data_IF_382977024195
#
_entry.id   IF_382977024195
#
_cell.length_a   1.000
_cell.length_b   1.000
_cell.length_c   1.000
_cell.angle_alpha   90.00
_cell.angle_beta   90.00
_cell.angle_gamma   90.00
#
_symmetry.space_group_name_H-M   'P 1'
#
loop_
_entity.id
_entity.type
_entity.pdbx_description
1 polymer ?
#
# COMPACT_ATOMS: atom_id res chain seq x y z
N UNK A 1 10.57 17.51 4.23
CA UNK A 1 11.78 17.45 4.33
C UNK A 1 12.73 17.14 5.43
N UNK A 2 12.35 18.12 6.60
CA UNK A 2 13.18 17.93 7.53
C UNK A 2 13.11 16.57 8.81
N UNK A 3 11.66 16.35 8.40
CA UNK A 3 11.00 15.15 8.74
C UNK A 3 11.77 13.87 8.07
N UNK A 4 11.64 13.97 6.60
CA UNK A 4 11.98 12.89 5.90
C UNK A 4 13.45 12.28 6.18
N UNK A 5 14.40 13.77 6.16
CA UNK A 5 15.83 13.80 6.30
C UNK A 5 16.06 12.85 8.20
N UNK A 6 15.62 13.43 8.98
CA UNK A 6 15.83 12.75 10.15
C UNK A 6 15.76 11.27 10.02
N UNK A 7 13.97 10.79 9.64
CA UNK A 7 14.02 9.19 8.79
C UNK A 7 15.10 8.72 8.88
N UNK A 8 15.66 8.90 7.66
CA UNK A 8 16.88 8.08 6.77
C UNK A 8 17.98 7.86 7.53
N UNK A 9 18.14 8.91 8.12
CA UNK A 9 19.65 9.15 9.38
C UNK A 9 19.08 8.44 10.25
N UNK A 10 18.21 8.31 11.03
CA UNK A 10 17.60 7.36 11.92
C UNK A 10 17.86 6.06 12.04
N UNK A 11 17.24 5.47 10.74
CA UNK A 11 17.20 4.19 10.23
C UNK A 11 18.67 3.80 9.61
N UNK A 12 19.21 4.81 9.03
CA UNK A 12 20.61 4.25 8.46
C UNK A 12 21.77 4.10 10.35
N UNK A 13 21.18 4.51 11.43
CA UNK A 13 22.49 4.52 12.57
C UNK A 13 21.51 2.96 12.98
N UNK A 14 20.23 3.04 12.88
CA UNK A 14 19.01 1.56 13.44
C UNK A 14 19.80 0.43 12.96
N UNK A 15 19.92 0.78 11.47
CA UNK A 15 19.95 -0.59 10.49
C UNK A 15 21.57 -0.91 10.37
N UNK A 16 22.32 0.23 10.95
CA UNK A 16 23.96 0.08 10.87
C UNK A 16 24.47 -1.55 10.87
N UNK A 17 24.39 -2.47 11.29
CA UNK A 17 24.65 -3.67 11.77
C UNK A 17 24.33 -4.71 10.83
N UNK A 18 23.48 -4.56 10.11
CA UNK A 18 22.68 -5.24 9.46
C UNK A 18 23.31 -4.79 8.21
N UNK A 19 23.85 -3.53 7.57
CA UNK A 19 23.95 -2.89 6.19
C UNK A 19 25.75 -3.36 5.96
N UNK A 20 26.47 -3.73 7.53
CA UNK A 20 27.53 -4.33 7.05
C UNK A 20 27.31 -5.76 7.56
N UNK A 21 26.47 -6.36 7.73
CA UNK A 21 26.69 -7.55 7.57
C UNK A 21 25.74 -8.20 6.34
N UNK A 22 25.63 -7.88 5.71
CA UNK A 22 25.00 -7.92 4.30
C UNK A 22 26.73 -8.31 3.36
N UNK A 23 27.42 -7.01 3.45
CA UNK A 23 29.39 -6.97 3.31
C UNK A 23 29.82 -8.27 3.52
N UNK A 24 30.45 -8.13 5.10
CA UNK A 24 31.00 -8.89 6.05
C UNK A 24 30.24 -10.31 6.39
N UNK A 25 29.40 -10.69 6.17
CA UNK A 25 28.39 -11.14 6.38
C UNK A 25 29.14 -11.38 8.69
N UNK A 26 28.10 -12.08 9.07
CA UNK A 26 28.01 -11.85 10.70
C UNK A 26 27.75 -13.66 11.16
N UNK A 27 28.22 -14.28 12.06
CA UNK A 27 28.48 -15.39 13.25
C UNK A 27 26.87 -15.26 13.68
N UNK A 28 25.96 -15.96 13.26
CA UNK A 28 24.98 -16.32 13.97
C UNK A 28 24.37 -17.96 14.19
N UNK A 29 23.83 -18.07 14.94
CA UNK A 29 23.46 -19.39 15.67
C UNK A 29 22.14 -19.83 15.00
N UNK A 30 22.16 -21.01 14.07
CA UNK A 30 20.43 -21.08 13.37
C UNK A 30 20.12 -22.00 14.52
N UNK A 31 18.52 -22.03 13.52
CA UNK A 31 17.49 -22.80 14.82
C UNK A 31 17.70 -24.41 15.50
N UNK A 32 19.12 -24.91 14.80
CA UNK A 32 19.62 -25.85 15.17
C UNK A 32 20.43 -25.92 16.15
N UNK A 33 20.89 -24.51 16.22
CA UNK A 33 22.32 -24.21 17.33
C UNK A 33 23.85 -24.49 16.47
N UNK A 34 23.46 -24.37 15.24
CA UNK A 34 24.81 -24.62 14.11
C UNK A 34 25.31 -23.09 14.04
N UNK A 35 26.35 -22.56 13.93
CA UNK A 35 26.98 -21.41 13.40
C UNK A 35 26.91 -21.13 12.12
N UNK A 36 26.64 -20.04 11.96
CA UNK A 36 26.51 -19.87 10.15
C UNK A 36 26.91 -18.38 10.11
N UNK A 37 26.97 -17.87 8.99
CA UNK A 37 27.55 -17.35 8.33
C UNK A 37 26.51 -16.50 7.92
N UNK A 38 25.76 -15.31 8.22
CA UNK A 38 24.95 -14.98 7.83
C UNK A 38 25.06 -13.92 7.16
N UNK A 39 24.19 -13.42 5.91
CA UNK A 39 23.99 -12.20 5.31
C UNK A 39 22.64 -11.35 5.66
N UNK A 40 21.93 -10.49 5.35
CA UNK A 40 21.28 -9.83 5.90
C UNK A 40 20.54 -8.87 4.66
N UNK A 41 20.07 -9.28 3.57
CA UNK A 41 19.98 -8.41 2.34
C UNK A 41 18.99 -7.79 3.22
N UNK A 42 18.53 -6.39 2.33
CA UNK A 42 17.14 -5.97 2.52
C UNK A 42 16.22 -6.41 1.69
N UNK A 43 15.50 -7.19 1.99
CA UNK A 43 14.27 -8.28 1.14
C UNK A 43 12.75 -7.73 1.33
N UNK A 44 12.79 -7.31 2.09
CA UNK A 44 11.08 -6.31 2.03
C UNK A 44 10.79 -5.37 3.31
N UNK A 45 10.11 -4.80 3.12
CA UNK A 45 9.38 -3.70 3.81
C UNK A 45 8.18 -3.73 3.67
N UNK A 46 7.60 -3.81 4.86
CA UNK A 46 5.84 -3.28 5.04
C UNK A 46 5.91 -2.13 5.52
N UNK A 47 4.85 -1.29 4.84
CA UNK A 47 4.77 0.35 4.71
C UNK A 47 3.41 0.38 4.35
N UNK A 48 2.69 1.90 4.80
CA UNK A 48 1.50 1.92 3.97
C UNK A 48 2.20 2.71 2.99
N UNK A 49 1.05 3.77 2.07
CA UNK A 49 1.67 4.23 0.82
C UNK A 49 2.51 5.66 1.15
N UNK A 50 1.91 6.33 1.96
CA UNK A 50 3.02 7.72 2.96
C UNK A 50 4.35 7.17 2.90
N UNK A 51 4.25 6.15 4.12
CA UNK A 51 5.95 5.25 4.02
C UNK A 51 6.58 5.21 2.84
N UNK A 52 6.13 4.13 2.20
CA UNK A 52 6.68 4.09 0.84
C UNK A 52 7.02 5.06 -0.10
N UNK A 53 6.43 6.19 0.10
CA UNK A 53 6.87 7.31 -0.77
C UNK A 53 7.84 7.99 0.52
N UNK A 54 8.29 7.96 1.65
CA UNK A 54 8.96 8.27 2.07
C UNK A 54 10.15 7.72 1.79
N UNK A 55 10.20 5.88 2.32
CA UNK A 55 11.16 5.37 1.87
C UNK A 55 11.67 5.30 0.81
N UNK A 56 11.13 5.40 -0.56
CA UNK A 56 11.51 5.49 -2.12
C UNK A 56 12.02 6.68 -2.37
N UNK A 57 11.92 7.56 -1.46
CA UNK A 57 12.80 9.58 -1.49
C UNK A 57 11.81 9.78 -2.72
N UNK A 58 10.56 9.37 -3.29
CA UNK A 58 9.28 9.79 -4.02
C UNK A 58 8.62 10.78 -3.81
N UNK A 59 8.26 11.89 -4.19
CA UNK A 59 6.98 12.82 -3.91
C UNK A 59 5.54 12.16 -4.20
N UNK A 60 4.39 12.95 -3.75
CA UNK A 60 2.75 12.17 -4.16
C UNK A 60 2.74 12.04 -5.76
N UNK A 61 1.92 11.44 -6.09
CA UNK A 61 1.74 11.41 -7.34
C UNK A 61 2.53 10.43 -8.09
N UNK A 62 3.76 9.59 -7.80
CA UNK A 62 4.40 9.02 -8.39
C UNK A 62 4.24 7.58 -7.66
N UNK A 63 4.75 6.46 -7.95
CA UNK A 63 4.86 4.76 -7.99
C UNK A 63 6.23 5.31 -6.85
N UNK A 64 6.01 4.28 -5.94
CA UNK A 64 7.26 3.99 -4.96
C UNK A 64 8.09 3.07 -5.76
N UNK A 65 7.12 2.34 -6.68
CA UNK A 65 7.72 0.94 -6.77
C UNK A 65 8.58 1.17 -8.50
N UNK A 66 7.53 1.99 -9.57
CA UNK A 66 8.03 2.06 -11.22
C UNK A 66 8.12 3.57 -10.56
N UNK A 67 8.90 4.56 -11.73
CA UNK A 67 9.26 5.80 -11.84
C UNK A 67 8.19 6.61 -12.16
N UNK A 68 6.92 5.88 -12.36
CA UNK A 68 5.65 6.12 -12.87
C UNK A 68 5.27 7.33 -12.00
N UNK A 69 5.21 8.17 -13.18
CA UNK A 69 4.21 9.14 -12.82
C UNK A 69 2.33 9.23 -12.78
N UNK A 70 1.81 9.92 -12.25
CA UNK A 70 0.19 9.42 -12.28
C UNK A 70 -0.27 9.45 -13.80
N UNK A 71 0.16 10.07 -14.41
CA UNK A 71 -0.52 10.12 -15.73
C UNK A 71 -0.09 9.39 -16.59
N UNK A 72 1.58 8.41 -16.35
CA UNK A 72 2.03 7.24 -16.90
C UNK A 72 2.35 5.86 -16.20
N UNK A 73 1.14 5.66 -14.94
CA UNK A 73 0.61 5.07 -14.55
C UNK A 73 0.05 3.82 -15.53
N UNK A 74 0.89 2.54 -15.22
CA UNK A 74 0.39 1.42 -15.88
C UNK A 74 2.07 1.29 -16.85
N UNK A 75 3.01 1.60 -16.44
CA UNK A 75 4.38 1.74 -17.16
C UNK A 75 5.37 1.04 -16.26
N UNK A 76 5.76 -0.30 -16.50
CA UNK A 76 6.29 -1.32 -15.63
C UNK A 76 8.07 -0.61 -15.23
N UNK A 77 8.07 0.63 -16.16
CA UNK A 77 9.79 0.74 -15.53
C UNK A 77 10.37 1.01 -14.37
N UNK A 78 11.59 0.22 -13.68
CA UNK A 78 12.14 -0.50 -12.28
C UNK A 78 12.89 1.65 -11.72
N UNK A 79 12.31 1.69 -10.45
CA UNK A 79 12.95 2.79 -10.01
C UNK A 79 14.59 2.99 -10.17
N UNK A 80 14.62 3.71 -10.89
CA UNK A 80 16.25 4.46 -10.40
C UNK A 80 16.66 5.61 -9.80
N UNK A 81 15.93 5.76 -8.65
CA UNK A 81 15.93 6.69 -7.57
C UNK A 81 17.29 7.30 -7.04
N UNK A 82 18.18 6.04 -7.43
CA UNK A 82 19.74 6.50 -6.56
C UNK A 82 20.24 7.36 -8.11
N UNK A 83 19.64 6.76 -9.04
CA UNK A 83 20.40 7.75 -10.67
C UNK A 83 19.76 9.13 -10.48
N UNK A 84 18.86 9.47 -9.87
CA UNK A 84 18.10 10.41 -10.04
C UNK A 84 18.57 11.11 -8.97
N UNK A 85 18.47 11.06 -7.62
CA UNK A 85 19.45 11.72 -7.16
C UNK A 85 20.87 12.19 -6.88
N UNK A 86 21.33 11.69 -7.92
CA UNK A 86 22.66 11.37 -8.08
C UNK A 86 22.96 12.79 -8.90
N UNK A 87 21.77 12.36 -10.07
CA UNK A 87 21.41 13.95 -10.91
C UNK A 87 21.23 15.09 -10.58
N UNK A 88 20.53 14.85 -9.40
CA UNK A 88 19.57 16.46 -8.91
C UNK A 88 21.14 16.96 -8.34
N UNK A 89 22.23 15.86 -7.34
CA UNK A 89 22.74 16.45 -6.75
C UNK A 89 24.10 17.69 -7.67
N UNK A 90 24.39 16.65 -8.91
CA UNK A 90 25.27 17.48 -9.43
C UNK A 90 25.10 18.43 -10.13
N UNK A 91 23.36 19.01 -10.73
CA UNK A 91 22.75 19.74 -11.47
C UNK A 91 22.81 21.01 -10.22
N UNK A 92 22.55 20.70 -8.59
CA UNK A 92 22.07 22.33 -7.94
C UNK A 92 22.86 21.54 -6.78
N UNK A 93 23.22 23.19 -5.70
CA UNK A 93 24.44 22.57 -4.76
C UNK A 93 23.39 22.61 -3.86
N UNK A 94 23.48 21.77 -3.01
CA UNK A 94 22.20 21.65 -1.59
C UNK A 94 22.87 22.59 -0.87
N UNK A 95 23.36 23.49 -0.63
CA UNK A 95 23.92 24.81 -0.10
C UNK A 95 22.62 25.76 -0.31
N UNK A 96 22.20 25.75 -1.67
CA UNK A 96 21.05 26.32 -2.05
C UNK A 96 19.66 25.65 -1.90
N UNK A 97 19.24 25.90 -0.43
CA UNK A 97 18.23 25.30 -0.58
C UNK A 97 16.69 25.89 -1.19
N UNK A 98 17.12 26.79 -1.92
CA UNK A 98 15.84 26.96 -3.07
C UNK A 98 15.89 26.38 -4.37
N UNK A 99 17.01 26.51 -4.92
CA UNK A 99 17.36 25.80 -6.34
C UNK A 99 17.25 24.43 -5.83
N UNK A 100 17.92 23.67 -4.95
CA UNK A 100 18.19 22.80 -4.64
C UNK A 100 16.09 21.54 -4.30
N UNK A 101 15.78 22.35 -3.71
CA UNK A 101 14.18 21.96 -3.62
C UNK A 101 13.47 21.87 -4.80
N UNK A 102 14.14 22.84 -5.70
CA UNK A 102 12.83 22.85 -7.13
C UNK A 102 13.53 22.08 -8.13
N UNK A 103 14.98 21.87 -7.67
CA UNK A 103 15.35 20.33 -9.07
C UNK A 103 15.02 19.23 -8.43
N UNK A 104 14.98 18.67 -7.46
CA UNK A 104 14.31 17.75 -6.49
C UNK A 104 12.91 17.24 -7.03
N UNK A 105 12.11 18.58 -7.05
CA UNK A 105 10.92 18.33 -7.38
C UNK A 105 10.45 18.54 -8.76
N UNK A 106 11.66 18.80 -9.43
CA UNK A 106 11.14 18.75 -11.14
C UNK A 106 11.53 17.32 -11.26
N UNK A 107 12.44 16.47 -10.13
CA UNK A 107 13.03 15.16 -10.90
C UNK A 107 11.59 14.33 -9.96
N UNK A 108 10.44 14.92 -9.35
CA UNK A 108 9.26 13.88 -8.28
C UNK A 108 10.10 12.84 -7.01
N UNK A 109 11.41 13.50 -6.70
CA UNK A 109 11.91 13.56 -5.33
C UNK A 109 11.81 14.93 -4.26
N UNK A 110 11.47 13.63 -2.76
CA UNK A 110 11.47 14.53 -1.96
C UNK A 110 12.62 15.39 -1.03
N UNK A 111 13.53 15.42 -1.59
CA UNK A 111 14.85 16.02 -1.02
C UNK A 111 15.72 15.15 -0.08
N UNK A 112 15.72 13.92 -0.54
CA UNK A 112 16.81 13.22 0.30
C UNK A 112 17.69 12.63 -0.70
N UNK A 113 19.20 13.10 -0.34
CA UNK A 113 20.54 12.21 -0.55
C UNK A 113 20.61 11.95 -0.34
N UNK A 114 20.90 10.99 0.97
CA UNK A 114 20.98 9.91 1.22
C UNK A 114 20.51 8.92 2.27
N UNK A 115 19.45 8.13 0.94
CA UNK A 115 18.47 7.15 1.69
C UNK A 115 18.79 6.39 2.34
N UNK A 116 18.61 5.70 3.52
CA UNK A 116 19.30 4.96 4.46
C UNK A 116 19.38 3.33 3.56
N UNK A 117 18.87 3.36 2.48
CA UNK A 117 19.10 2.06 1.70
C UNK A 117 20.02 1.68 0.87
N UNK A 118 20.20 3.09 0.19
CA UNK A 118 21.31 3.74 -0.98
C UNK A 118 22.87 2.73 -0.58
N UNK A 119 23.07 2.17 0.87
CA UNK A 119 24.31 1.70 0.87
C UNK A 119 24.07 0.26 1.20
N UNK A 120 22.64 -0.67 1.36
CA UNK A 120 22.33 -1.59 1.73
C UNK A 120 23.02 -2.79 0.96
N UNK A 121 23.74 -2.75 0.25
CA UNK A 121 24.04 -3.60 -1.09
C UNK A 121 23.57 -3.25 -2.11
N UNK A 122 22.37 -4.42 -2.30
CA UNK A 122 21.63 -4.54 -3.54
C UNK A 122 19.98 -3.85 -3.62
N UNK A 123 19.87 -3.11 -2.52
CA UNK A 123 18.43 -2.76 -2.03
C UNK A 123 17.86 -1.97 -2.77
N UNK A 124 16.71 -1.86 -3.34
CA UNK A 124 16.12 -1.18 -4.58
C UNK A 124 14.57 -1.32 -4.24
N UNK A 125 13.83 0.06 -3.63
CA UNK A 125 12.26 0.07 -3.00
C UNK A 125 11.68 -0.61 -4.26
N UNK A 126 12.04 -0.74 -5.43
CA UNK A 126 11.24 -1.54 -6.48
C UNK A 126 10.98 -2.87 -6.11
N UNK A 127 12.14 -3.53 -5.29
CA UNK A 127 12.16 -4.62 -5.40
C UNK A 127 11.57 -5.11 -3.64
N UNK A 128 11.90 -4.19 -2.39
CA UNK A 128 12.06 -4.96 -1.19
C UNK A 128 10.79 -4.03 -0.88
N UNK A 129 9.73 -2.95 -1.53
CA UNK A 129 8.47 -2.47 -0.71
C UNK A 129 7.63 -3.54 -1.55
N UNK A 130 6.45 -3.99 -0.18
CA UNK A 130 5.78 -5.11 -0.53
C UNK A 130 4.41 -4.66 -0.30
N UNK A 131 3.47 -5.30 -0.81
CA UNK A 131 2.11 -4.92 -1.09
C UNK A 131 1.67 -5.16 0.05
N UNK A 132 0.53 -3.99 0.37
CA UNK A 132 0.23 -4.11 1.50
C UNK A 132 -1.60 -4.13 1.01
N UNK A 133 -1.93 -5.26 2.01
CA UNK A 133 -3.91 -5.69 1.18
C UNK A 133 -4.57 -4.70 1.87
N UNK A 134 -4.00 -4.34 3.42
CA UNK A 134 -5.25 -3.32 3.96
C UNK A 134 -5.17 -2.21 3.16
N UNK A 135 -3.78 -1.17 3.33
CA UNK A 135 -4.02 0.48 2.48
C UNK A 135 -4.11 0.30 1.39
N UNK A 136 -3.63 -1.00 0.60
CA UNK A 136 -3.40 -0.78 -1.19
C UNK A 136 -5.05 -1.55 -1.17
N UNK A 137 -5.68 -2.41 -1.10
CA UNK A 137 -6.64 -2.72 -1.99
C UNK A 137 -7.85 -2.72 -1.20
N UNK A 138 -8.04 -2.80 0.07
CA UNK A 138 -9.50 -2.57 0.30
C UNK A 138 -9.69 -1.29 1.01
N UNK A 139 -8.71 -0.65 1.55
CA UNK A 139 -8.84 0.78 1.32
C UNK A 139 -9.12 1.47 -0.06
N UNK A 140 -8.23 1.40 -1.24
CA UNK A 140 -9.06 1.21 -2.38
C UNK A 140 -10.11 1.35 -2.75
N UNK A 141 -10.79 -0.21 -2.29
CA UNK A 141 -11.95 -0.77 -2.79
C UNK A 141 -13.71 0.28 -2.33
N UNK A 142 -12.83 0.64 -0.76
CA UNK A 142 -13.61 1.92 -0.56
C UNK A 142 -13.84 3.08 -0.89
N UNK A 143 -12.54 3.40 -0.94
CA UNK A 143 -12.33 4.80 -1.38
C UNK A 143 -12.91 5.07 -3.24
N UNK A 144 -12.70 4.02 -3.68
CA UNK A 144 -13.17 3.86 -5.45
C UNK A 144 -14.53 3.15 -5.75
N UNK A 145 -13.81 2.09 -5.99
CA UNK A 145 -14.97 1.04 -7.01
C UNK A 145 -16.96 1.18 -5.73
N UNK A 146 -16.84 1.31 -4.37
CA UNK A 146 -17.83 1.41 -3.65
C UNK A 146 -18.23 2.46 -4.04
N UNK A 147 -17.77 3.48 -4.04
CA UNK A 147 -17.87 5.15 -4.53
C UNK A 147 -18.61 4.62 -6.08
N UNK A 148 -17.88 4.32 -6.73
CA UNK A 148 -18.06 4.23 -8.40
C UNK A 148 -19.68 3.44 -8.13
N UNK A 149 -19.77 2.38 -7.90
CA UNK A 149 -21.37 1.89 -7.83
C UNK A 149 -22.70 2.53 -7.14
N UNK A 150 -22.02 3.39 -6.40
CA UNK A 150 -23.16 4.65 -5.71
C UNK A 150 -23.53 5.35 -6.72
N UNK A 151 -22.67 6.06 -7.04
CA UNK A 151 -22.95 6.89 -8.37
C UNK A 151 -23.71 6.90 -9.81
N UNK A 152 -23.64 5.53 -9.96
CA UNK A 152 -24.47 4.96 -11.07
C UNK A 152 -25.58 4.22 -10.23
N UNK A 153 -25.46 3.64 -9.72
CA UNK A 153 -27.52 3.21 -9.04
C UNK A 153 -28.09 3.90 -7.85
N UNK A 154 -27.35 4.56 -7.26
CA UNK A 154 -27.40 5.65 -6.46
C UNK A 154 -27.46 4.38 -4.67
N UNK A 155 -27.23 5.49 -3.87
CA UNK A 155 -27.44 4.85 -2.21
C UNK A 155 -28.63 3.76 -1.86
N UNK A 156 -29.73 4.55 -2.04
CA UNK A 156 -30.63 3.98 -2.05
C UNK A 156 -31.05 2.43 -2.59
N UNK A 157 -30.72 2.20 -4.24
CA UNK A 157 -30.89 1.25 -4.35
C UNK A 157 -29.90 0.00 -4.09
N UNK A 158 -28.69 0.23 -3.31
CA UNK A 158 -27.73 -0.27 -3.10
C UNK A 158 -28.02 -0.67 -1.78
N UNK A 159 -28.64 0.40 -0.71
CA UNK A 159 -28.72 0.00 0.53
C UNK A 159 -30.21 -1.35 0.73
N UNK A 160 -31.59 -0.68 -0.73
CA UNK A 160 -32.54 -1.63 -0.92
C UNK A 160 -32.26 -2.92 -1.12
N UNK A 161 -30.86 -3.27 -2.01
CA UNK A 161 -30.42 -4.76 -2.47
C UNK A 161 -29.97 -5.18 -1.19
N UNK A 162 -29.15 -4.71 -0.29
CA UNK A 162 -28.29 -5.17 0.47
C UNK A 162 -29.44 -5.72 1.33
N UNK A 163 -30.47 -4.96 1.77
CA UNK A 163 -31.26 -5.31 3.06
C UNK A 163 -32.23 -6.52 2.48
N UNK A 164 -32.18 -6.48 1.07
CA UNK A 164 -33.01 -8.12 0.68
C UNK A 164 -32.50 -9.11 0.84
N UNK A 165 -31.23 -9.24 0.72
CA UNK A 165 -29.77 -10.28 1.38
C UNK A 165 -30.44 -10.76 2.38
N UNK A 166 -30.62 -12.93 2.26
CA UNK A 166 -30.73 -13.48 3.53
C UNK A 166 -29.58 -12.79 3.79
N UNK A 167 -30.31 -13.56 5.90
CA UNK A 167 -29.19 -13.21 7.06
C UNK A 167 -28.07 -14.54 6.47
N UNK A 168 -27.07 -14.33 6.81
CA UNK A 168 -26.12 -15.54 6.88
C UNK A 168 -25.06 -15.51 8.39
N UNK A 169 -25.19 -16.39 8.46
CA UNK A 169 -24.34 -16.58 9.65
C UNK A 169 -22.32 -16.41 9.60
N UNK A 170 -21.88 -15.52 10.24
CA UNK A 170 -20.79 -14.73 10.32
C UNK A 170 -20.42 -13.87 9.01
N UNK A 171 -21.25 -13.27 8.36
CA UNK A 171 -21.44 -12.28 7.56
C UNK A 171 -22.41 -10.87 7.96
N UNK A 172 -21.81 -9.85 7.93
CA UNK A 172 -22.75 -8.55 8.42
C UNK A 172 -24.42 -8.50 7.57
N UNK A 173 -25.43 -8.60 8.05
CA UNK A 173 -26.43 -8.12 7.64
C UNK A 173 -26.95 -6.87 7.24
N UNK A 174 -27.29 -6.13 6.33
CA UNK A 174 -27.18 -4.81 6.15
C UNK A 174 -28.46 -4.21 6.32
N UNK A 175 -29.14 -4.20 6.84
CA UNK A 175 -30.66 -4.08 7.38
C UNK A 175 -30.88 -2.44 7.59
N UNK A 176 -29.47 -1.61 7.29
CA UNK A 176 -29.65 -0.51 7.56
C UNK A 176 -28.80 0.13 6.83
N UNK A 177 -29.34 1.64 6.36
CA UNK A 177 -28.37 1.86 4.97
C UNK A 177 -26.54 2.45 5.27
N UNK A 178 -25.80 1.46 3.53
CA UNK A 178 -24.43 1.36 3.86
C UNK A 178 -24.03 2.85 3.19
N UNK A 179 -24.69 3.11 2.35
CA UNK A 179 -24.48 3.94 1.68
C UNK A 179 -24.55 5.68 2.49
N UNK A 180 -24.11 5.67 3.72
CA UNK A 180 -24.50 6.57 5.06
C UNK A 180 -23.58 6.40 5.66
N UNK A 181 -23.20 5.37 5.76
CA UNK A 181 -21.84 5.04 6.76
C UNK A 181 -20.58 6.01 6.51
N UNK A 182 -20.53 6.64 8.00
CA UNK A 182 -19.07 7.58 7.93
C UNK A 182 -18.07 6.80 8.70
N UNK A 183 -17.95 6.01 9.10
CA UNK A 183 -16.83 4.92 9.77
C UNK A 183 -17.42 3.40 9.96
N UNK A 184 -16.58 2.97 8.77
CA UNK A 184 -16.63 1.50 9.17
C UNK A 184 -15.71 0.34 9.51
N UNK A 185 -15.80 -0.13 10.44
CA UNK A 185 -14.34 -1.44 10.68
C UNK A 185 -14.24 -2.19 9.43
N UNK A 186 -12.87 -3.06 9.75
CA UNK A 186 -12.04 -3.34 9.13
C UNK A 186 -12.50 -5.01 8.25
N UNK A 187 -13.64 -5.72 8.89
CA UNK A 187 -14.47 -6.66 9.04
C UNK A 187 -15.51 -6.30 8.16
N UNK A 188 -16.60 -5.04 8.51
CA UNK A 188 -17.77 -4.53 7.68
C UNK A 188 -17.24 -4.26 6.30
N UNK A 189 -15.40 -3.56 5.77
CA UNK A 189 -15.30 -3.75 4.98
C UNK A 189 -15.33 -5.03 4.13
N UNK A 190 -14.68 -5.93 4.39
CA UNK A 190 -14.61 -7.40 4.11
C UNK A 190 -15.68 -8.06 3.51
N UNK A 191 -16.78 -7.29 4.45
CA UNK A 191 -18.02 -8.21 4.29
C UNK A 191 -18.96 -7.33 3.06
N UNK A 192 -18.88 -6.63 3.07
CA UNK A 192 -19.00 -5.52 2.07
C UNK A 192 -18.56 -5.90 0.70
N UNK A 193 -17.60 -5.66 0.48
CA UNK A 193 -16.51 -5.90 -0.91
C UNK A 193 -16.74 -7.57 -0.86
N UNK A 194 -17.05 -8.65 -0.65
CA UNK A 194 -17.61 -10.13 -0.76
C UNK A 194 -19.22 -9.93 -1.36
N UNK A 195 -19.81 -9.24 -0.97
CA UNK A 195 -21.76 -9.08 -1.77
C UNK A 195 -21.67 -8.19 -2.76
N UNK A 196 -20.51 -6.83 -3.10
CA UNK A 196 -20.81 -5.66 -3.82
C UNK A 196 -20.96 -6.68 -5.49
N UNK A 197 -19.86 -7.30 -5.86
CA UNK A 197 -20.12 -8.22 -7.54
C UNK A 197 -21.35 -8.43 -7.53
N UNK A 198 -22.20 -9.38 -6.96
CA UNK A 198 -23.54 -9.59 -7.03
C UNK A 198 -24.51 -8.69 -6.50
N UNK A 199 -24.68 -7.98 -5.50
CA UNK A 199 -25.39 -6.90 -5.04
C UNK A 199 -25.99 -5.96 -6.65
N UNK A 200 -24.86 -5.40 -7.18
CA UNK A 200 -25.14 -4.31 -8.21
C UNK A 200 -25.50 -5.40 -9.78
N UNK A 201 -25.53 -6.31 -9.95
CA UNK A 201 -25.87 -7.09 -11.80
C UNK A 201 -27.17 -6.76 -11.59
N UNK A 202 -27.35 -6.05 -12.67
CA UNK A 202 -28.87 -5.76 -13.38
C UNK A 202 -29.22 -4.20 -12.82
N UNK A 203 -28.36 -3.68 -11.88
CA UNK A 203 -28.35 -2.51 -11.71
C UNK A 203 -27.26 -1.35 -12.39
N UNK A 204 -26.14 -1.89 -12.80
CA UNK A 204 -25.06 -1.20 -13.44
C UNK A 204 -25.14 -1.42 -14.55
N UNK A 205 -24.20 -1.20 -15.63
CA UNK A 205 -24.14 -1.22 -17.07
C UNK A 205 -22.95 -2.89 -16.81
N UNK A 206 -23.29 -3.69 -17.70
CA UNK A 206 -22.66 -5.15 -17.58
C UNK A 206 -21.09 -5.08 -17.57
N UNK A 207 -20.73 -4.12 -18.57
CA UNK A 207 -19.04 -3.99 -18.42
C UNK A 207 -18.56 -2.76 -16.72
N UNK A 208 -19.52 -2.47 -16.40
CA UNK A 208 -19.16 -1.80 -15.21
C UNK A 208 -19.58 -2.99 -13.93
N UNK A 209 -19.88 -3.98 -14.21
CA UNK A 209 -20.33 -4.91 -13.30
C UNK A 209 -19.02 -5.79 -13.56
N UNK A 210 -18.19 -6.47 -15.09
CA UNK A 210 -17.27 -7.47 -15.11
C UNK A 210 -16.05 -6.27 -14.63
N UNK A 211 -16.12 -4.89 -14.43
CA UNK A 211 -14.98 -4.35 -13.93
C UNK A 211 -14.82 -4.39 -12.62
N UNK A 212 -16.01 -4.23 -11.62
CA UNK A 212 -16.16 -4.39 -10.23
C UNK A 212 -15.64 -6.01 -9.87
N UNK A 213 -16.37 -6.95 -10.28
CA UNK A 213 -16.18 -7.92 -10.11
C UNK A 213 -14.53 -8.87 -10.67
N UNK A 214 -14.18 -7.93 -11.26
CA UNK A 214 -12.73 -8.48 -11.99
C UNK A 214 -11.85 -8.04 -10.69
N UNK A 215 -11.56 -6.69 -10.46
CA UNK A 215 -11.09 -6.37 -9.30
C UNK A 215 -11.14 -6.61 -7.86
N UNK A 216 -12.05 -7.54 -7.58
CA UNK A 216 -12.72 -8.06 -5.92
C UNK A 216 -12.26 -9.29 -5.92
N UNK A 217 -12.21 -9.87 -7.16
CA UNK A 217 -11.55 -11.15 -8.02
C UNK A 217 -9.67 -11.01 -7.51
N UNK A 218 -9.42 -10.07 -8.20
CA UNK A 218 -7.84 -9.97 -8.05
C UNK A 218 -7.77 -9.35 -6.58
N UNK A 219 -8.33 -8.90 -5.71
CA UNK A 219 -8.02 -8.31 -4.18
C UNK A 219 -8.00 -9.87 -3.31
N UNK A 220 -9.03 -10.63 -4.17
CA UNK A 220 -9.54 -11.85 -3.03
C UNK A 220 -8.18 -12.85 -3.54
N UNK A 221 -8.14 -13.31 -4.68
CA UNK A 221 -6.77 -13.95 -5.07
C UNK A 221 -5.20 -13.75 -4.77
N UNK A 222 -4.67 -12.16 -4.30
CA UNK A 222 -3.47 -11.83 -3.87
C UNK A 222 -3.17 -12.12 -3.00
N UNK A 223 -4.25 -12.47 -1.97
CA UNK A 223 -4.48 -12.84 -0.19
C UNK A 223 -4.18 -14.55 -0.18
N UNK A 224 -4.20 -14.92 -1.28
CA UNK A 224 -3.91 -16.32 -0.94
C UNK A 224 -2.67 -16.57 0.27
N UNK A 225 -2.74 -17.75 0.60
CA UNK A 225 -1.60 -18.20 1.48
C UNK A 225 -0.56 -18.41 0.61
N UNK A 226 -0.91 -19.32 -0.20
CA UNK A 226 -0.25 -19.70 -1.62
C UNK A 226 -0.14 -19.56 -2.66
N UNK A 227 0.61 -19.09 -3.58
CA UNK A 227 0.76 -19.18 -5.44
C UNK A 227 1.27 -19.91 -6.10
N UNK A 228 0.82 -20.39 -6.85
CA UNK A 228 1.10 -21.21 -8.18
C UNK A 228 1.01 -20.51 -9.24
N UNK A 229 1.60 -21.25 -10.24
CA UNK A 229 1.72 -20.43 -11.46
C UNK A 229 0.47 -20.39 -12.12
N UNK A 230 -0.32 -21.24 -12.12
CA UNK A 230 -1.96 -21.18 -12.51
C UNK A 230 -2.81 -20.08 -11.61
N UNK A 231 -1.98 -20.12 -10.15
CA UNK A 231 -2.84 -18.42 -9.61
C UNK A 231 -2.55 -17.27 -9.60
N UNK A 232 -1.33 -16.99 -10.09
CA UNK A 232 -0.29 -16.21 -10.62
C UNK A 232 -1.05 -15.48 -11.97
N UNK A 233 -0.95 -16.73 -12.56
CA UNK A 233 -1.51 -16.63 -14.47
C UNK A 233 -3.58 -15.86 -13.78
N UNK A 234 -4.33 -16.88 -12.90
CA UNK A 234 -5.61 -16.36 -12.85
C UNK A 234 -5.57 -14.88 -11.75
N UNK A 235 -4.40 -14.58 -11.59
CA UNK A 235 -4.39 -12.97 -10.11
C UNK A 235 -4.12 -12.11 -12.09
N UNK A 236 -3.48 -12.47 -12.74
CA UNK A 236 -3.07 -11.75 -13.98
C UNK A 236 -3.99 -11.32 -14.46
N UNK A 237 -5.28 -12.20 -15.12
CA UNK A 237 -6.27 -12.00 -16.01
C UNK A 237 -7.37 -11.44 -15.09
N UNK A 238 -7.70 -11.69 -14.12
CA UNK A 238 -8.44 -10.33 -13.22
C UNK A 238 -8.09 -8.95 -13.29
N UNK A 239 -6.83 -8.82 -12.99
CA UNK A 239 -6.18 -7.20 -13.06
C UNK A 239 -5.96 -6.77 -15.06
N UNK A 240 -6.36 -7.80 -15.60
CA UNK A 240 -6.30 -7.39 -17.02
C UNK A 240 -7.34 -7.13 -17.15
N UNK A 241 -8.65 -8.13 -17.03
CA UNK A 241 -10.32 -7.67 -17.39
C UNK A 241 -10.91 -6.77 -16.24
N UNK A 242 -10.08 -6.12 -15.24
CA UNK A 242 -10.51 -4.85 -14.86
C UNK A 242 -10.19 -3.79 -15.73
N UNK A 243 -8.45 -4.10 -16.28
CA UNK A 243 -8.49 -2.88 -16.67
C UNK A 243 -9.04 -2.78 -18.43
N UNK A 244 -9.47 -4.02 -18.97
CA UNK A 244 -10.01 -4.18 -20.01
C UNK A 244 -11.47 -2.89 -19.88
N UNK A 245 -12.50 -3.54 -19.23
CA UNK A 245 -13.67 -3.01 -18.54
C UNK A 245 -13.55 -1.41 -18.04
N UNK A 246 -12.06 -1.10 -16.86
CA UNK A 246 -12.48 -0.03 -16.35
C UNK A 246 -12.98 1.22 -17.42
N UNK A 247 -12.97 1.30 -18.44
CA UNK A 247 -13.36 2.42 -19.15
C UNK A 247 -14.81 3.14 -18.84
N UNK A 248 -15.53 1.59 -18.95
CA UNK A 248 -17.08 1.78 -18.68
C UNK A 248 -17.63 2.64 -17.51
N UNK A 249 -16.72 2.57 -16.23
CA UNK A 249 -16.77 3.39 -15.48
C UNK A 249 -16.55 4.53 -15.38
N UNK A 250 -15.43 5.21 -16.03
CA UNK A 250 -16.34 6.57 -16.89
C UNK A 250 -17.23 7.18 -17.75
N UNK A 251 -17.41 6.22 -18.34
CA UNK A 251 -18.78 6.40 -19.80
C UNK A 251 -19.82 6.09 -18.55
N UNK A 252 -19.87 5.88 -17.48
CA UNK A 252 -21.26 5.44 -16.87
C UNK A 252 -20.99 6.97 -15.80
N UNK A 253 -20.28 7.94 -15.95
CA UNK A 253 -20.35 9.05 -15.31
C UNK A 253 -19.95 8.95 -13.54
N UNK A 254 -19.83 7.99 -13.39
CA UNK A 254 -19.51 7.17 -11.53
C UNK A 254 -18.05 7.66 -11.29
N UNK A 255 -16.97 7.78 -11.89
CA UNK A 255 -15.65 8.19 -11.67
C UNK A 255 -15.97 10.26 -11.61
N UNK A 256 -15.93 10.54 -10.52
CA UNK A 256 -16.01 11.84 -9.92
C UNK A 256 -14.78 12.42 -8.88
N UNK A 257 -14.78 13.37 -9.26
CA UNK A 257 -13.71 14.29 -8.53
C UNK A 257 -14.77 15.04 -7.41
N UNK A 258 -13.89 15.94 -6.62
CA UNK A 258 -14.79 17.01 -5.77
C UNK A 258 -15.60 17.84 -6.65
N UNK A 259 -15.20 18.47 -7.63
CA UNK A 259 -15.92 19.10 -8.41
C UNK A 259 -16.63 19.00 -9.70
N UNK A 260 -15.50 18.17 -10.40
CA UNK A 260 -15.94 17.72 -11.53
C UNK A 260 -15.58 16.22 -11.77
N UNK A 261 -16.34 15.59 -13.11
CA UNK A 261 -15.62 13.97 -13.54
C UNK A 261 -14.38 14.23 -13.80
N UNK A 262 -13.81 12.65 -13.25
CA UNK A 262 -12.41 12.59 -13.74
C UNK A 262 -12.39 11.39 -15.29
N UNK A 263 -11.54 11.56 -16.17
CA UNK A 263 -11.46 10.89 -16.94
C UNK A 263 -10.41 9.58 -16.77
N UNK A 264 -10.04 9.33 -15.48
CA UNK A 264 -8.58 8.72 -16.20
C UNK A 264 -8.63 8.34 -14.40
N UNK A 265 -7.83 7.56 -14.65
CA UNK A 265 -7.38 6.49 -13.01
C UNK A 265 -6.43 6.54 -12.35
N UNK A 266 -5.72 7.57 -12.23
CA UNK A 266 -4.72 8.22 -11.30
C UNK A 266 -4.74 7.93 -10.16
N UNK A 267 -4.96 6.83 -9.93
CA UNK A 267 -5.02 6.43 -8.46
C UNK A 267 -3.76 5.24 -7.46
N UNK A 268 -2.83 6.01 -7.17
CA UNK A 268 -1.74 5.32 -6.61
C UNK A 268 -1.74 3.90 -5.91
N UNK A 269 -2.92 3.56 -5.61
CA UNK A 269 -3.02 2.04 -4.80
C UNK A 269 -3.16 1.12 -6.22
N UNK A 270 -4.26 1.82 -7.28
CA UNK A 270 -4.71 0.80 -8.24
C UNK A 270 -2.95 0.78 -9.46
N UNK A 271 -2.23 1.44 -9.50
CA UNK A 271 -0.67 1.57 -10.13
C UNK A 271 0.43 0.40 -9.66
N UNK A 272 0.25 0.55 -7.87
CA UNK A 272 0.75 -0.58 -7.10
C UNK A 272 0.24 -2.26 -7.27
N UNK A 273 -0.99 -2.04 -7.80
CA UNK A 273 -1.45 -3.74 -8.18
C UNK A 273 -0.90 -4.28 -9.00
N UNK A 274 -0.43 -3.91 -9.85
CA UNK A 274 0.28 -4.14 -11.20
C UNK A 274 1.94 -4.87 -10.75
N UNK A 275 1.91 -4.48 -9.97
CA UNK A 275 3.71 -5.35 -9.52
C UNK A 275 3.53 -6.04 -8.72
N UNK A 276 2.01 -6.58 -7.92
CA UNK A 276 1.71 -7.96 -6.94
C UNK A 276 2.39 -8.94 -7.41
N UNK A 277 2.58 -9.38 -8.56
CA UNK A 277 2.38 -10.66 -9.78
C UNK A 277 3.89 -10.59 -9.47
N UNK A 278 4.64 -9.92 -10.08
CA UNK A 278 6.17 -9.52 -9.97
C UNK A 278 7.03 -9.65 -8.27
N UNK A 279 5.81 -9.03 -7.23
CA UNK A 279 6.47 -8.58 -6.04
C UNK A 279 6.24 -10.23 -5.41
N UNK A 280 5.26 -11.11 -6.06
CA UNK A 280 5.12 -12.04 -5.57
C UNK A 280 6.07 -13.32 -5.55
N UNK A 281 6.78 -13.03 -7.03
CA UNK A 281 7.89 -13.84 -7.35
C UNK A 281 8.98 -13.54 -6.44
N UNK A 282 9.12 -12.65 -6.35
CA UNK A 282 10.09 -11.84 -6.02
C UNK A 282 10.27 -12.48 -4.33
N UNK A 283 9.32 -11.92 -3.72
CA UNK A 283 9.20 -11.78 -1.90
C UNK A 283 8.12 -13.16 -1.56
N UNK A 284 7.74 -13.84 -2.18
CA UNK A 284 6.66 -14.92 -1.98
C UNK A 284 5.08 -14.32 -1.76
N UNK A 285 4.19 -14.92 -1.24
CA UNK A 285 2.73 -14.57 -1.12
C UNK A 285 2.76 -13.13 -0.31
N UNK A 286 1.77 -11.99 -0.93
CA UNK A 286 1.22 -10.84 -0.18
C UNK A 286 1.62 -11.13 1.12
N UNK A 287 0.58 -12.33 1.36
CA UNK A 287 -0.29 -12.00 2.40
C UNK A 287 1.02 -12.13 3.54
N UNK A 288 2.29 -12.92 3.46
CA UNK A 288 3.30 -12.45 4.69
C UNK A 288 3.31 -11.18 5.02
N UNK A 289 3.48 -10.23 4.14
CA UNK A 289 3.86 -9.06 4.46
C UNK A 289 2.35 -7.72 4.83
N UNK A 290 1.71 -8.32 4.78
CA UNK A 290 0.28 -7.65 5.49
C UNK A 290 0.61 -6.90 6.55
N UNK A 291 -0.10 -5.79 6.26
CA UNK A 291 0.18 -5.09 7.87
C UNK A 291 -0.59 -4.94 8.69
N UNK A 292 -1.86 -5.81 8.73
CA UNK A 292 -2.51 -6.48 9.75
C UNK A 292 -1.84 -6.94 10.95
N UNK A 293 -0.62 -7.29 10.77
CA UNK A 293 0.17 -7.78 12.06
C UNK A 293 0.81 -7.25 12.98
N UNK A 294 0.78 -6.31 12.02
CA UNK A 294 1.78 -5.18 12.83
C UNK A 294 0.58 -3.62 13.69
N UNK A 295 -0.56 -3.93 13.05
CA UNK A 295 -2.11 -3.17 13.38
C UNK A 295 -2.47 -3.41 14.67
N UNK A 296 -2.52 -4.95 14.59
CA UNK A 296 -2.71 -5.46 15.95
C UNK A 296 -1.71 -5.18 17.44
N UNK A 297 -0.50 -5.14 16.45
CA UNK A 297 0.76 -4.65 17.65
C UNK A 297 0.61 -2.90 17.97
N UNK A 298 -0.28 -2.30 17.55
CA UNK A 298 -0.51 -0.62 17.42
C UNK A 298 -1.46 -0.83 18.66
N UNK A 299 -2.60 -1.86 19.10
CA UNK A 299 -3.29 -1.99 20.43
C UNK A 299 -2.59 -2.18 21.47
N UNK A 300 -1.22 -3.15 21.23
CA UNK A 300 -0.69 -3.25 22.78
C UNK A 300 0.28 -2.27 22.73
N UNK A 301 1.24 -1.95 21.82
CA UNK A 301 2.65 -1.10 21.68
C UNK A 301 2.10 0.89 21.90
N UNK A 302 1.13 0.60 21.37
CA UNK A 302 0.29 2.56 21.64
C UNK A 302 -1.14 2.92 22.06
N UNK A 303 -1.61 2.33 21.34
CA UNK A 303 -3.05 2.61 22.24
C UNK A 303 -3.33 2.26 23.57
N UNK A 304 -2.95 1.14 23.99
CA UNK A 304 -2.59 0.63 25.47
C UNK A 304 -1.61 1.65 26.31
N UNK A 305 -0.53 1.78 25.95
CA UNK A 305 0.21 2.59 26.89
C UNK A 305 -0.30 3.96 26.76
N UNK A 306 -0.52 4.69 25.30
CA UNK A 306 -1.22 5.45 25.52
C UNK A 306 -2.45 5.94 26.82
N UNK A 307 -3.51 5.09 26.38
CA UNK A 307 -5.05 5.04 27.62
C UNK A 307 -4.23 5.11 29.17
N UNK A 308 -3.00 4.54 29.38
CA UNK A 308 -2.91 4.48 31.10
C UNK A 308 -1.36 5.77 31.23
N UNK A 309 -1.32 6.59 29.76
CA UNK A 309 -0.81 7.62 29.99
C UNK A 309 -1.36 8.75 30.43
N UNK A 310 -1.19 9.82 31.02
CA UNK A 310 -1.78 11.47 31.45
C UNK A 310 -2.35 12.08 29.94
N UNK A 311 -2.26 11.37 28.86
CA UNK A 311 -2.10 12.47 27.57
C UNK A 311 -1.47 13.58 27.34
N UNK A 312 -0.72 13.72 28.01
CA UNK A 312 0.36 15.27 27.71
C UNK A 312 1.80 14.79 27.62
N UNK A 313 2.23 14.73 26.40
CA UNK A 313 3.83 14.97 26.30
C UNK A 313 3.72 12.94 25.95
N UNK A 314 2.78 12.18 25.65
CA UNK A 314 3.15 10.97 25.91
C UNK A 314 3.77 9.98 25.32
N UNK A 315 4.83 10.02 24.12
CA UNK A 315 5.63 9.13 23.60
C UNK A 315 6.37 9.00 24.63
N UNK A 316 7.03 9.83 25.80
CA UNK A 316 8.17 9.60 26.66
C UNK A 316 7.63 8.74 27.50
N UNK A 317 6.03 8.65 27.92
CA UNK A 317 5.57 8.11 28.68
C UNK A 317 5.28 6.53 27.88
N UNK A 318 5.03 6.33 26.81
CA UNK A 318 5.04 5.29 25.86
C UNK A 318 6.06 4.85 25.43
N UNK A 319 7.15 5.25 25.71
CA UNK A 319 8.52 4.78 25.86
C UNK A 319 8.73 4.18 26.96
N UNK A 320 8.64 4.61 28.27
CA UNK A 320 8.94 4.11 29.33
C UNK A 320 7.91 2.81 29.53
N UNK A 321 6.83 2.91 29.38
CA UNK A 321 5.74 2.04 29.47
C UNK A 321 6.53 0.62 29.00
N UNK A 322 7.23 0.73 27.63
CA UNK A 322 7.46 -0.20 26.54
C UNK A 322 8.74 -0.58 27.30
N UNK A 323 10.01 0.14 27.99
CA UNK A 323 11.20 -0.20 28.21
C UNK A 323 10.60 -1.08 29.72
N UNK A 324 9.66 -0.71 30.84
CA UNK A 324 9.25 -2.04 31.46
C UNK A 324 8.70 -2.66 31.31
N UNK A 325 8.11 -3.20 30.07
CA UNK A 325 7.52 -4.57 30.00
C UNK A 325 8.25 -5.54 29.00
N UNK A 326 9.68 -5.07 28.59
CA UNK A 326 10.98 -5.72 27.95
C UNK A 326 11.51 -6.14 29.17
N UNK A 327 11.83 -5.76 30.50
CA UNK A 327 12.26 -6.28 31.73
C UNK A 327 12.09 -7.30 32.39
#
# INVERSE_FOLDING_TARGET
>A
MLSARAYHFAMSTVMKNLKIAVHDGCLMLDPRGDMRMIHTPLIAWIADYPEQLLIACITLKCSPISLALSTQFEDPSPSHTLSAIARACTTSDPCDIAAFHKTFLSLHLNGIIKPFWGDWGVACPSYFLTPDGLHQWHKFYFDHPLNWVINIMGGEELDHRLSALQPHVGVRHWANSVSTLKQCTGREHRDLEKLLPGVIVGAVPDQVACAIHAITEFIFQAQSLFHCDETLHSLSEALWEFHHYKSSIIAAGSRRGKNSPLNHFDIPKLELAQHVIRSTHAMGAPYQWSSDITERCHITHVKRPYRMSNHKDFHGQCCRFLDQQEK
#
